data_IF_080506244939
#
_entry.id   IF_080506244939
#
_cell.length_a   1.000
_cell.length_b   1.000
_cell.length_c   1.000
_cell.angle_alpha   90.00
_cell.angle_beta   90.00
_cell.angle_gamma   90.00
#
_symmetry.space_group_name_H-M   'P 1'
#
loop_
_entity.id
_entity.type
_entity.pdbx_description
1 polymer ?
#
# COMPACT_ATOMS: atom_id res chain seq x y z
N UNK A 1 8.42 -30.65 -53.72
CA UNK A 1 6.83 -31.19 -54.30
C UNK A 1 5.92 -30.03 -54.66
N UNK A 2 5.72 -30.45 -55.87
CA UNK A 2 5.03 -29.29 -56.53
C UNK A 2 3.92 -28.60 -56.18
N UNK A 3 4.15 -27.19 -56.07
CA UNK A 3 2.80 -26.32 -55.96
C UNK A 3 1.52 -26.76 -56.61
N UNK A 4 0.88 -27.08 -56.55
CA UNK A 4 -0.56 -27.23 -57.84
C UNK A 4 -1.58 -26.09 -57.25
N UNK A 5 -1.15 -25.10 -58.26
CA UNK A 5 -2.07 -23.77 -57.75
C UNK A 5 -3.32 -24.31 -58.35
N UNK A 6 -4.35 -24.32 -57.38
CA UNK A 6 -5.77 -25.19 -57.92
C UNK A 6 -6.13 -23.89 -58.65
N UNK A 7 -6.56 -24.05 -60.39
CA UNK A 7 -7.32 -22.49 -60.90
C UNK A 7 -8.78 -23.04 -60.37
N UNK A 8 -9.48 -21.87 -59.78
CA UNK A 8 -11.02 -22.33 -59.83
C UNK A 8 -11.85 -23.11 -60.63
N UNK A 9 -12.58 -23.68 -59.99
CA UNK A 9 -13.69 -24.22 -60.83
C UNK A 9 -14.35 -25.81 -60.40
N UNK A 10 -15.41 -26.91 -61.09
CA UNK A 10 -15.61 -28.00 -60.53
C UNK A 10 -14.83 -28.93 -61.54
N UNK A 11 -14.40 -29.66 -60.50
CA UNK A 11 -13.25 -31.14 -60.58
C UNK A 11 -14.16 -31.87 -61.00
N UNK A 12 -13.64 -33.49 -61.48
CA UNK A 12 -14.06 -34.61 -61.30
C UNK A 12 -12.57 -35.16 -60.38
N UNK A 13 -12.91 -35.89 -59.27
CA UNK A 13 -11.94 -36.16 -58.55
C UNK A 13 -12.53 -38.14 -58.60
N UNK A 14 -11.68 -38.79 -59.18
CA UNK A 14 -11.87 -40.68 -58.56
C UNK A 14 -11.01 -40.78 -57.79
N UNK A 15 -11.59 -41.66 -56.29
CA UNK A 15 -10.61 -42.14 -55.68
C UNK A 15 -11.72 -43.88 -55.14
N UNK A 16 -10.94 -44.92 -54.89
CA UNK A 16 -11.61 -46.05 -54.52
C UNK A 16 -12.17 -45.92 -52.81
N UNK A 17 -13.01 -46.45 -52.85
CA UNK A 17 -13.53 -46.37 -51.28
C UNK A 17 -14.21 -47.57 -51.08
N UNK A 18 -14.16 -48.26 -49.78
CA UNK A 18 -14.73 -49.52 -49.60
C UNK A 18 -16.33 -49.71 -49.52
N UNK A 19 -17.00 -50.38 -50.25
CA UNK A 19 -17.96 -50.28 -50.41
C UNK A 19 -19.19 -49.91 -49.30
N UNK A 20 -18.30 -50.59 -47.97
CA UNK A 20 -19.04 -50.76 -46.41
C UNK A 20 -19.20 -49.39 -46.20
N UNK A 21 -17.83 -48.85 -46.40
CA UNK A 21 -17.96 -47.02 -46.00
C UNK A 21 -18.64 -46.56 -46.97
N UNK A 22 -18.94 -46.74 -48.06
CA UNK A 22 -20.45 -46.03 -48.93
C UNK A 22 -21.55 -46.48 -48.57
N UNK A 23 -21.84 -47.52 -48.18
CA UNK A 23 -23.31 -48.03 -47.98
C UNK A 23 -23.68 -46.90 -46.42
N UNK A 24 -22.69 -47.09 -45.60
CA UNK A 24 -22.41 -46.70 -44.37
C UNK A 24 -22.71 -44.92 -44.03
N UNK A 25 -22.21 -44.40 -44.83
CA UNK A 25 -22.42 -42.82 -45.30
C UNK A 25 -23.53 -42.81 -45.49
N UNK A 26 -24.41 -43.45 -47.04
CA UNK A 26 -25.32 -43.28 -47.47
C UNK A 26 -26.65 -43.82 -46.17
N UNK A 27 -26.83 -44.40 -45.74
CA UNK A 27 -27.18 -44.74 -44.52
C UNK A 27 -27.64 -44.01 -43.35
N UNK A 28 -26.47 -43.28 -42.62
CA UNK A 28 -26.01 -41.92 -42.08
C UNK A 28 -26.49 -40.67 -42.58
N UNK A 29 -25.96 -40.14 -43.56
CA UNK A 29 -26.43 -38.76 -44.22
C UNK A 29 -27.64 -38.89 -44.75
N UNK A 30 -28.35 -40.20 -45.87
CA UNK A 30 -29.77 -40.07 -46.44
C UNK A 30 -29.55 -38.87 -47.36
N UNK A 31 -28.36 -38.65 -48.29
CA UNK A 31 -28.16 -37.82 -49.26
C UNK A 31 -27.00 -38.50 -50.60
N UNK A 32 -26.89 -38.00 -51.75
CA UNK A 32 -26.13 -38.63 -51.94
C UNK A 32 -24.42 -38.59 -51.81
N UNK A 33 -23.70 -39.11 -52.51
CA UNK A 33 -22.56 -38.97 -51.78
C UNK A 33 -21.68 -37.48 -52.47
N UNK A 34 -21.91 -37.34 -53.23
CA UNK A 34 -21.29 -35.66 -53.35
C UNK A 34 -21.42 -34.69 -52.57
N UNK A 35 -22.74 -34.61 -51.93
CA UNK A 35 -23.38 -33.63 -51.12
C UNK A 35 -22.68 -34.44 -49.58
N UNK A 36 -22.82 -35.44 -49.21
CA UNK A 36 -22.12 -35.75 -48.17
C UNK A 36 -20.68 -35.85 -48.43
N UNK A 37 -19.87 -35.94 -49.18
CA UNK A 37 -18.43 -34.94 -49.32
C UNK A 37 -18.58 -33.70 -49.29
N UNK A 38 -18.86 -33.17 -49.97
CA UNK A 38 -19.01 -31.94 -49.70
C UNK A 38 -19.50 -31.18 -48.08
N UNK A 39 -20.21 -31.37 -47.82
CA UNK A 39 -20.22 -31.37 -46.32
C UNK A 39 -19.26 -31.92 -45.39
N UNK A 40 -18.67 -32.83 -45.16
CA UNK A 40 -17.59 -33.33 -44.60
C UNK A 40 -16.40 -32.40 -45.03
N UNK A 41 -16.15 -32.08 -46.18
CA UNK A 41 -14.78 -30.89 -46.54
C UNK A 41 -15.44 -29.86 -45.99
N UNK A 42 -16.39 -29.24 -46.03
CA UNK A 42 -16.61 -28.09 -45.06
C UNK A 42 -17.38 -27.62 -43.63
N UNK A 43 -17.46 -29.47 -43.16
CA UNK A 43 -17.15 -29.17 -41.81
C UNK A 43 -15.61 -29.22 -41.57
N UNK A 44 -14.92 -30.07 -42.18
CA UNK A 44 -13.60 -29.94 -41.92
C UNK A 44 -12.53 -28.79 -42.17
N UNK A 45 -12.89 -28.10 -43.09
CA UNK A 45 -12.41 -26.69 -43.19
C UNK A 45 -13.14 -25.42 -42.36
N UNK A 46 -13.91 -25.88 -41.73
CA UNK A 46 -14.54 -25.10 -40.38
C UNK A 46 -14.33 -25.66 -39.31
N UNK A 47 -14.25 -26.73 -38.91
CA UNK A 47 -13.83 -27.30 -37.40
C UNK A 47 -12.62 -27.69 -37.64
N UNK A 48 -11.83 -27.76 -38.52
CA UNK A 48 -10.25 -28.05 -38.37
C UNK A 48 -9.13 -26.81 -38.43
N UNK A 49 -9.05 -25.96 -36.93
CA UNK A 49 -8.49 -25.10 -36.53
C UNK A 49 -6.55 -25.25 -37.43
N UNK A 50 -6.05 -24.69 -38.22
CA UNK A 50 -4.92 -25.10 -38.89
C UNK A 50 -3.97 -25.25 -37.44
N UNK A 51 -2.96 -25.95 -36.92
CA UNK A 51 -1.80 -25.59 -36.12
C UNK A 51 -1.56 -24.20 -35.80
N UNK A 52 -1.45 -23.09 -36.37
CA UNK A 52 -1.11 -22.13 -36.06
C UNK A 52 -2.27 -21.23 -35.68
N UNK A 53 -4.00 -21.46 -36.31
CA UNK A 53 -4.60 -20.84 -35.18
C UNK A 53 -4.71 -21.43 -34.05
N UNK A 54 -4.39 -22.78 -33.88
CA UNK A 54 -4.62 -23.77 -32.46
C UNK A 54 -3.67 -23.04 -31.75
N UNK A 55 -1.96 -22.55 -32.01
CA UNK A 55 -0.58 -22.31 -31.18
C UNK A 55 -1.54 -20.66 -31.10
N UNK A 56 -1.87 -20.37 -31.99
CA UNK A 56 -2.47 -18.47 -31.62
C UNK A 56 -3.36 -18.57 -30.26
N UNK A 57 -4.48 -19.73 -30.73
CA UNK A 57 -5.31 -19.63 -28.98
C UNK A 57 -4.99 -20.08 -27.72
N UNK A 58 -3.51 -20.97 -27.86
CA UNK A 58 -3.09 -20.85 -26.55
C UNK A 58 -1.62 -19.95 -26.39
N UNK A 59 -1.26 -19.15 -27.28
CA UNK A 59 -0.93 -18.08 -26.57
C UNK A 59 -1.55 -16.74 -26.54
N UNK A 60 -2.34 -16.64 -26.77
CA UNK A 60 -3.66 -15.58 -26.50
C UNK A 60 -3.98 -15.88 -24.74
N UNK A 61 -4.64 -17.57 -24.90
CA UNK A 61 -4.62 -17.92 -22.90
C UNK A 61 -3.67 -17.82 -22.03
N UNK A 62 -2.38 -17.93 -22.57
CA UNK A 62 -1.25 -18.10 -21.50
C UNK A 62 -1.22 -16.05 -20.97
N UNK A 63 -1.67 -15.71 -22.36
CA UNK A 63 -1.31 -14.15 -22.09
C UNK A 63 -2.42 -13.50 -21.06
N UNK A 64 -3.42 -13.98 -21.31
CA UNK A 64 -4.69 -13.76 -19.92
C UNK A 64 -4.49 -14.37 -19.00
N UNK A 65 -3.68 -15.22 -18.81
CA UNK A 65 -3.04 -15.92 -17.22
C UNK A 65 -2.13 -14.83 -17.06
N UNK A 66 -1.15 -14.90 -17.42
CA UNK A 66 -0.37 -13.88 -17.08
C UNK A 66 -0.65 -12.45 -17.01
N UNK A 67 -1.50 -11.85 -17.71
CA UNK A 67 -2.12 -10.33 -17.53
C UNK A 67 -2.80 -10.47 -15.94
N UNK A 68 -4.03 -11.67 -15.69
CA UNK A 68 -4.53 -11.91 -14.28
C UNK A 68 -3.21 -12.07 -13.17
N UNK A 69 -2.62 -13.02 -13.31
CA UNK A 69 -0.82 -13.00 -11.95
C UNK A 69 -0.39 -11.62 -11.94
N UNK A 70 -0.20 -10.63 -13.27
CA UNK A 70 0.31 -9.67 -12.24
C UNK A 70 -0.65 -8.37 -12.14
N UNK A 71 -1.80 -8.82 -12.41
CA UNK A 71 -2.88 -8.19 -11.80
C UNK A 71 -2.61 -8.21 -10.22
N UNK A 72 -2.95 -9.64 -9.81
CA UNK A 72 -2.93 -10.51 -8.28
C UNK A 72 -1.58 -10.08 -7.80
N UNK A 73 -0.40 -9.88 -8.56
CA UNK A 73 0.71 -9.62 -8.11
C UNK A 73 0.61 -8.05 -7.40
N UNK A 74 0.39 -7.22 -8.37
CA UNK A 74 0.02 -5.67 -7.96
C UNK A 74 -0.90 -5.47 -7.27
N UNK A 75 -1.72 -5.95 -6.91
CA UNK A 75 -2.73 -6.25 -5.21
C UNK A 75 -1.90 -6.44 -4.34
N UNK A 76 -1.41 -7.21 -4.07
CA UNK A 76 -0.78 -7.85 -3.25
C UNK A 76 0.81 -6.95 -2.95
N UNK A 77 1.44 -6.26 -3.54
CA UNK A 77 2.44 -5.45 -3.82
C UNK A 77 1.70 -4.18 -3.35
N UNK A 78 0.47 -4.08 -3.40
CA UNK A 78 -0.54 -2.39 -2.82
C UNK A 78 -0.92 -3.15 -1.53
N UNK A 79 -1.36 -4.10 -0.92
CA UNK A 79 -1.65 -4.21 0.25
C UNK A 79 -0.45 -4.73 1.03
N UNK A 80 0.70 -4.60 1.02
CA UNK A 80 2.00 -5.13 1.27
C UNK A 80 2.33 -3.93 1.81
N UNK A 81 2.26 -2.72 0.73
CA UNK A 81 2.79 -1.63 0.74
C UNK A 81 1.78 -0.62 1.65
N UNK A 82 0.67 -1.05 1.77
CA UNK A 82 -0.70 -0.79 3.17
C UNK A 82 0.20 -1.00 4.29
N UNK A 83 -0.09 -2.40 4.49
CA UNK A 83 0.47 -2.95 6.38
C UNK A 83 1.97 -2.33 6.18
N UNK A 84 2.77 -2.42 5.58
CA UNK A 84 4.17 -1.53 5.82
C UNK A 84 3.92 -0.05 6.22
N UNK A 85 3.16 1.16 5.81
CA UNK A 85 3.04 1.96 6.35
C UNK A 85 2.02 2.01 7.59
N UNK A 86 1.30 1.20 7.29
CA UNK A 86 0.72 1.17 8.83
C UNK A 86 1.39 0.52 9.83
N UNK A 87 2.29 -0.78 9.59
CA UNK A 87 3.62 -0.68 10.51
C UNK A 87 4.12 0.46 11.46
N UNK A 88 5.17 1.29 10.03
CA UNK A 88 5.69 2.12 10.36
C UNK A 88 4.75 3.54 10.68
N UNK A 89 3.64 3.83 10.81
CA UNK A 89 2.72 4.74 11.40
C UNK A 89 2.38 3.97 12.40
N UNK A 90 2.52 3.15 13.32
CA UNK A 90 2.72 2.42 14.23
C UNK A 90 3.97 2.83 14.92
N UNK A 91 4.81 2.01 14.36
CA UNK A 91 6.58 2.60 14.52
C UNK A 91 6.63 4.00 15.28
N UNK A 92 5.85 5.15 14.63
CA UNK A 92 6.60 6.48 14.41
C UNK A 92 4.86 7.18 14.92
N UNK A 93 3.97 6.20 15.76
CA UNK A 93 2.95 6.50 16.44
C UNK A 93 4.12 7.11 18.05
N UNK A 94 3.64 8.64 18.34
CA UNK A 94 4.41 9.10 18.98
C UNK A 94 4.59 8.50 20.49
N UNK A 95 5.90 7.55 20.93
CA UNK A 95 6.12 6.82 21.93
C UNK A 95 6.48 8.28 23.11
N UNK A 96 6.46 9.72 22.13
CA UNK A 96 6.42 11.05 23.13
C UNK A 96 4.77 10.79 24.16
N UNK A 97 4.74 9.93 24.86
CA UNK A 97 3.54 10.76 26.01
C UNK A 97 4.60 12.40 26.17
N UNK A 98 4.06 12.93 26.48
CA UNK A 98 4.89 14.38 26.84
C UNK A 98 4.93 13.85 28.63
N UNK A 99 5.79 13.43 28.56
CA UNK A 99 6.84 13.45 29.61
C UNK A 99 7.32 14.84 30.12
N UNK A 100 6.64 15.70 30.77
CA UNK A 100 6.91 16.50 31.08
C UNK A 100 8.15 16.02 32.27
N UNK A 101 9.12 16.68 31.57
CA UNK A 101 10.19 16.41 32.67
C UNK A 101 9.81 17.44 34.34
N UNK A 102 8.89 16.65 34.75
CA UNK A 102 8.67 16.80 36.76
C UNK A 102 10.27 16.76 36.70
N UNK A 103 11.11 17.68 37.21
CA UNK A 103 11.94 17.91 38.06
C UNK A 103 11.56 16.86 39.49
N UNK A 104 12.22 15.93 39.60
CA UNK A 104 11.83 15.58 41.45
C UNK A 104 11.78 16.97 42.22
N UNK A 105 10.76 16.02 43.28
CA UNK A 105 10.98 17.48 44.20
C UNK A 105 12.31 18.19 45.32
N UNK A 106 13.23 17.27 45.09
CA UNK A 106 14.73 17.24 45.49
C UNK A 106 15.41 18.03 44.60
N UNK A 107 15.19 18.19 42.97
CA UNK A 107 15.84 18.63 42.01
C UNK A 107 15.45 19.56 42.01
N UNK A 108 13.89 19.54 42.19
CA UNK A 108 13.43 21.44 42.12
C UNK A 108 13.74 22.39 43.40
N UNK A 109 13.98 21.48 44.52
CA UNK A 109 14.55 21.63 45.43
C UNK A 109 15.72 22.88 45.62
N UNK A 110 16.65 21.69 45.14
CA UNK A 110 18.58 22.29 45.32
C UNK A 110 18.59 22.83 44.11
N UNK A 111 17.48 23.06 42.93
CA UNK A 111 17.90 24.63 41.70
C UNK A 111 17.30 26.08 42.77
N UNK A 112 16.12 25.71 43.17
CA UNK A 112 15.50 26.88 44.18
C UNK A 112 16.26 27.14 45.17
N UNK A 113 17.25 26.48 46.02
CA UNK A 113 18.02 27.11 47.18
C UNK A 113 19.38 27.49 46.39
N UNK A 114 19.83 26.41 45.35
CA UNK A 114 21.21 27.47 45.36
C UNK A 114 21.80 28.11 44.03
N UNK A 115 20.49 28.08 42.96
CA UNK A 115 20.77 28.99 41.55
C UNK A 115 19.76 29.75 41.56
N UNK A 116 18.01 29.85 41.85
CA UNK A 116 17.04 30.67 41.89
C UNK A 116 17.23 31.83 43.00
N UNK A 117 17.25 31.17 44.15
CA UNK A 117 16.81 32.17 45.41
C UNK A 117 17.89 32.80 45.69
N UNK A 118 19.13 32.50 45.28
CA UNK A 118 20.57 33.41 45.56
C UNK A 118 20.37 34.48 44.56
N UNK A 119 19.74 34.70 43.63
CA UNK A 119 19.29 35.75 42.26
C UNK A 119 18.39 36.17 42.27
N UNK A 120 16.82 35.83 42.73
CA UNK A 120 15.75 36.49 43.63
C UNK A 120 16.27 37.34 44.71
N UNK A 121 16.46 36.85 45.53
CA UNK A 121 17.34 37.46 47.11
C UNK A 121 18.16 38.88 46.07
N UNK A 122 19.19 39.01 45.45
CA UNK A 122 19.64 39.76 45.55
C UNK A 122 19.17 40.92 44.91
N UNK A 123 17.80 40.77 43.58
CA UNK A 123 17.23 41.23 43.18
C UNK A 123 16.27 42.00 44.18
N UNK A 124 15.58 41.30 45.45
CA UNK A 124 14.51 42.34 46.35
C UNK A 124 15.71 42.83 47.44
N UNK A 125 16.32 42.57 47.52
CA UNK A 125 17.35 43.78 47.85
C UNK A 125 17.86 45.48 47.42
N UNK A 126 18.27 44.83 45.90
CA UNK A 126 18.45 45.95 44.92
C UNK A 126 17.06 46.54 45.13
N UNK A 127 15.94 45.92 44.08
CA UNK A 127 15.00 46.53 43.67
C UNK A 127 13.43 46.84 44.38
N UNK A 128 13.67 45.86 45.61
CA UNK A 128 12.29 45.34 46.17
C UNK A 128 11.55 44.74 45.59
N UNK A 129 10.61 43.81 46.85
CA UNK A 129 9.96 42.58 46.32
C UNK A 129 8.83 42.71 45.45
N UNK A 130 8.08 44.23 45.56
CA UNK A 130 7.02 44.24 44.68
C UNK A 130 7.56 44.49 43.54
N UNK A 131 8.70 45.17 42.81
CA UNK A 131 9.44 45.40 41.69
C UNK A 131 9.54 44.03 41.11
N UNK A 132 10.43 43.04 41.64
CA UNK A 132 10.66 41.34 41.73
C UNK A 132 9.68 40.76 41.23
N UNK A 133 8.25 40.69 41.97
CA UNK A 133 7.04 40.13 41.52
C UNK A 133 6.16 40.65 40.46
N UNK A 134 6.50 41.69 39.88
CA UNK A 134 5.58 42.48 38.53
C UNK A 134 6.45 42.39 37.51
N UNK A 135 8.20 41.90 38.01
CA UNK A 135 8.86 41.62 36.42
C UNK A 135 8.70 40.03 36.34
N UNK A 136 7.58 40.57 35.24
CA UNK A 136 6.74 39.28 34.35
C UNK A 136 7.71 38.09 33.44
N UNK A 137 8.98 38.79 33.04
CA UNK A 137 9.76 38.43 32.19
C UNK A 137 10.82 37.18 33.13
N UNK A 138 11.05 37.69 34.19
CA UNK A 138 12.08 36.63 35.22
C UNK A 138 10.80 36.13 36.01
N UNK A 139 9.83 36.30 35.93
CA UNK A 139 8.85 35.36 37.32
C UNK A 139 8.74 34.18 35.78
N UNK A 140 8.30 34.60 34.97
CA UNK A 140 8.04 33.35 33.71
C UNK A 140 9.53 32.67 33.45
N UNK A 141 10.62 33.00 33.24
CA UNK A 141 11.77 32.49 32.81
C UNK A 141 11.96 31.55 34.19
N UNK A 142 11.89 31.99 35.74
CA UNK A 142 12.17 31.18 36.85
C UNK A 142 11.02 30.30 36.84
N UNK A 143 9.61 30.53 36.57
CA UNK A 143 8.81 29.22 36.78
C UNK A 143 8.67 28.23 35.98
N UNK A 144 9.48 28.65 34.57
CA UNK A 144 9.45 27.43 33.55
C UNK A 144 10.81 26.93 33.82
N UNK A 145 11.62 27.20 35.05
CA UNK A 145 12.93 26.28 35.09
C UNK A 145 12.62 25.89 36.19
N UNK A 146 11.47 26.16 37.05
CA UNK A 146 11.54 25.25 38.17
C UNK A 146 10.12 24.27 37.88
N UNK A 147 9.70 24.14 36.51
CA UNK A 147 8.20 23.50 36.18
C UNK A 147 7.01 23.49 36.79
N UNK A 148 6.68 24.98 37.79
CA UNK A 148 6.09 25.40 38.35
C UNK A 148 5.11 26.44 38.11
N UNK A 149 3.96 27.17 38.43
CA UNK A 149 3.25 28.21 38.33
C UNK A 149 3.41 28.87 38.37
N UNK A 150 3.25 30.34 37.80
CA UNK A 150 4.09 31.87 38.03
C UNK A 150 3.04 32.31 39.48
N UNK A 151 1.90 32.04 39.62
CA UNK A 151 1.23 31.83 41.14
C UNK A 151 1.89 31.14 41.66
N UNK A 152 2.42 30.15 41.76
CA UNK A 152 3.46 28.93 42.69
C UNK A 152 4.54 29.88 43.33
N UNK A 153 5.50 30.36 41.86
CA UNK A 153 6.80 31.17 42.58
C UNK A 153 6.40 32.21 42.97
N UNK A 154 5.34 33.19 42.67
CA UNK A 154 5.54 33.99 43.81
C UNK A 154 5.31 34.10 45.24
N UNK A 155 4.05 32.80 45.29
CA UNK A 155 3.94 32.37 46.81
C UNK A 155 5.35 31.94 48.08
N UNK A 156 5.74 31.19 46.92
CA UNK A 156 6.95 31.40 46.91
C UNK A 156 8.17 31.90 47.24
N UNK A 157 8.49 32.84 46.68
CA UNK A 157 9.15 34.34 46.88
C UNK A 157 8.08 34.96 48.22
N UNK A 158 6.80 35.08 48.42
CA UNK A 158 6.70 35.83 49.42
C UNK A 158 6.79 35.18 50.73
N UNK A 159 6.79 33.68 50.77
CA UNK A 159 7.05 32.75 52.17
C UNK A 159 8.53 32.82 52.35
N UNK A 160 9.32 33.02 51.10
CA UNK A 160 10.67 32.56 51.89
C UNK A 160 11.59 33.79 52.26
N UNK A 161 10.83 35.35 51.55
CA UNK A 161 11.57 36.73 52.22
C UNK A 161 10.69 36.92 53.16
N UNK A 162 9.39 36.86 53.72
CA UNK A 162 9.04 36.75 54.99
C UNK A 162 9.94 36.35 55.92
N UNK A 163 10.22 35.16 56.00
CA UNK A 163 11.30 34.05 56.81
C UNK A 163 12.69 35.09 57.07
N UNK A 164 13.31 36.48 56.89
CA UNK A 164 13.80 37.18 56.99
C UNK A 164 14.23 38.17 57.44
#
# INVERSE_FOLDING_TARGET
MGTSQVRYGKRLVQAWISEDLLESCYTISMKGLTETITEALNYYTKSNKSELELAQERYESVILEATRLKAKIDELTKNKLKETKKEIDKELSPKNKPIENQLTEEEQQKRWEFTIWPIVKKKITENGIENVLNDQRLINNFSKALCISTAELKEKIHNNAGVV
#
